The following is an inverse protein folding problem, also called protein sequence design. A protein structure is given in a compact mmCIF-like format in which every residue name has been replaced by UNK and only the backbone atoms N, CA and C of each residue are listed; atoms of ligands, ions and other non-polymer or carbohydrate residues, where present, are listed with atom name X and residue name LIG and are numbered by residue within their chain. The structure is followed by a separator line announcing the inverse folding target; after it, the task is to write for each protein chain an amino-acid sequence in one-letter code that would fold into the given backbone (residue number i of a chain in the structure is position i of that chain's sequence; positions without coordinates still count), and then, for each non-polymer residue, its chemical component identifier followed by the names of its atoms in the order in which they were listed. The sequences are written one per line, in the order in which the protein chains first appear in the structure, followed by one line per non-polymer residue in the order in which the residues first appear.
data_IF_912410121712
#
_entry.id   IF_912410121712
#
_cell.length_a   1.000
_cell.length_b   1.000
_cell.length_c   1.000
_cell.angle_alpha   90.00
_cell.angle_beta   90.00
_cell.angle_gamma   90.00
#
_symmetry.space_group_name_H-M   'P 1'
#
loop_
_entity.id
_entity.type
_entity.pdbx_description
1 polymer ?
#
# COMPACT_ATOMS: atom_id res chain seq x y z
N UNK A 1 -15.79 -2.17 -32.53
CA UNK A 1 -16.87 -2.30 -31.79
C UNK A 1 -16.70 -1.12 -30.98
N UNK A 2 -17.42 0.16 -31.08
CA UNK A 2 -17.06 1.47 -30.73
C UNK A 2 -17.72 1.17 -28.99
N UNK A 3 -16.83 1.18 -27.68
CA UNK A 3 -17.07 1.39 -26.61
C UNK A 3 -17.92 3.32 -26.20
N UNK A 4 -19.45 2.85 -25.98
CA UNK A 4 -19.59 4.18 -25.44
C UNK A 4 -19.78 4.79 -23.82
N UNK A 5 -19.29 6.13 -24.18
CA UNK A 5 -18.73 6.50 -23.14
C UNK A 5 -20.15 6.18 -21.80
N UNK A 6 -20.91 5.83 -21.78
CA UNK A 6 -21.88 5.18 -20.58
C UNK A 6 -20.96 3.88 -20.24
N UNK A 7 -20.48 2.86 -21.39
CA UNK A 7 -20.14 1.63 -20.61
C UNK A 7 -19.15 2.16 -20.05
N UNK A 8 -18.04 2.73 -20.55
CA UNK A 8 -16.73 2.94 -19.55
C UNK A 8 -16.84 3.97 -18.44
N UNK A 9 -17.88 4.42 -18.41
CA UNK A 9 -18.17 4.87 -17.18
C UNK A 9 -18.98 3.81 -15.93
N UNK A 10 -19.25 2.80 -16.53
CA UNK A 10 -20.02 1.90 -15.70
C UNK A 10 -18.99 0.92 -15.78
N UNK A 11 -18.05 0.49 -16.72
CA UNK A 11 -17.36 -0.76 -16.42
C UNK A 11 -15.99 -0.21 -15.98
N UNK A 12 -15.29 0.86 -15.81
CA UNK A 12 -14.08 1.30 -14.34
C UNK A 12 -14.35 0.46 -13.33
N UNK A 13 -15.47 1.34 -12.63
CA UNK A 13 -15.42 1.64 -11.33
C UNK A 13 -16.05 -0.12 -10.92
N UNK A 14 -16.80 -1.03 -12.41
CA UNK A 14 -16.99 -2.27 -11.91
C UNK A 14 -15.77 -2.79 -11.84
N UNK A 15 -15.05 -3.14 -12.62
CA UNK A 15 -14.14 -3.74 -12.78
C UNK A 15 -13.05 -3.48 -11.30
N UNK A 16 -12.86 -2.31 -10.86
CA UNK A 16 -12.12 -2.04 -9.77
C UNK A 16 -12.81 -2.55 -8.87
N UNK A 17 -14.39 -2.84 -8.50
CA UNK A 17 -15.06 -3.91 -7.24
C UNK A 17 -14.93 -4.98 -7.70
N UNK A 18 -15.08 -5.33 -8.42
CA UNK A 18 -14.66 -6.88 -9.08
C UNK A 18 -12.77 -7.27 -8.87
N UNK A 19 -11.99 -6.53 -8.55
CA UNK A 19 -10.84 -6.39 -7.82
C UNK A 19 -10.81 -6.46 -6.39
N UNK A 20 -11.20 -5.37 -5.89
CA UNK A 20 -11.51 -5.42 -4.40
C UNK A 20 -12.11 -6.72 -3.75
N UNK A 21 -13.39 -7.32 -4.59
CA UNK A 21 -14.14 -8.24 -3.99
C UNK A 21 -13.29 -9.62 -4.61
N UNK A 22 -12.57 -9.72 -5.44
CA UNK A 22 -11.47 -10.78 -5.69
C UNK A 22 -10.56 -11.19 -4.41
N UNK A 23 -9.61 -9.71 -4.27
CA UNK A 23 -8.67 -9.59 -2.97
C UNK A 23 -9.49 -10.15 -1.83
N UNK A 24 -11.15 -9.81 -0.97
CA UNK A 24 -11.71 -9.97 -0.26
C UNK A 24 -11.63 -11.28 -0.14
N UNK A 25 -12.07 -11.87 -0.90
CA UNK A 25 -12.05 -13.59 -1.46
C UNK A 25 -11.16 -14.24 -1.10
N UNK A 26 -9.82 -13.95 -1.97
CA UNK A 26 -9.00 -14.67 -1.31
C UNK A 26 -8.30 -14.44 0.33
N UNK A 27 -8.68 -13.10 1.23
CA UNK A 27 -8.06 -12.88 2.23
C UNK A 27 -9.08 -14.12 3.05
N UNK A 28 -10.47 -14.11 3.13
CA UNK A 28 -11.30 -14.93 3.71
C UNK A 28 -10.52 -16.76 3.21
N UNK A 29 -10.28 -16.95 2.06
CA UNK A 29 -9.62 -18.29 2.02
C UNK A 29 -8.17 -18.19 2.86
N UNK A 30 -7.46 -17.11 3.39
CA UNK A 30 -6.32 -17.80 3.54
C UNK A 30 -7.03 -17.34 5.66
N UNK A 31 -7.40 -16.61 6.07
CA UNK A 31 -8.70 -16.37 6.90
C UNK A 31 -9.24 -18.08 7.66
N UNK A 32 -9.27 -18.87 6.87
CA UNK A 32 -9.38 -20.25 7.42
C UNK A 32 -8.61 -21.00 8.32
N UNK A 33 -7.37 -20.30 7.90
CA UNK A 33 -6.15 -20.90 8.74
C UNK A 33 -6.04 -20.31 9.78
N UNK A 34 -6.59 -20.93 10.89
CA UNK A 34 -6.68 -20.24 12.43
C UNK A 34 -5.01 -20.31 12.81
N UNK A 35 -4.77 -19.44 13.33
CA UNK A 35 -3.36 -19.02 13.97
C UNK A 35 -3.56 -18.96 15.86
N UNK A 36 -3.28 -19.70 16.59
CA UNK A 36 -3.34 -19.72 18.13
C UNK A 36 -4.54 -20.31 18.67
N UNK A 37 -4.81 -20.73 19.63
CA UNK A 37 -5.62 -21.92 20.54
C UNK A 37 -6.89 -21.74 19.82
N UNK A 38 -7.50 -23.09 19.30
CA UNK A 38 -8.63 -23.13 19.29
C UNK A 38 -9.59 -23.36 20.25
N UNK A 39 -10.64 -22.77 20.45
CA UNK A 39 -11.49 -23.04 21.70
C UNK A 39 -11.32 -24.56 22.39
N UNK A 40 -11.07 -24.64 23.20
CA UNK A 40 -11.10 -26.30 23.70
C UNK A 40 -12.42 -26.57 23.77
N UNK A 41 -12.77 -27.50 23.04
CA UNK A 41 -13.96 -28.59 22.82
C UNK A 41 -14.49 -29.18 24.03
N UNK A 42 -15.64 -28.84 24.84
CA UNK A 42 -16.05 -29.72 26.20
C UNK A 42 -15.80 -30.73 26.38
N UNK A 43 -15.35 -31.63 25.28
CA UNK A 43 -15.17 -32.66 25.30
C UNK A 43 -13.67 -33.34 25.81
N UNK A 44 -12.55 -32.41 26.63
CA UNK A 44 -11.42 -32.95 26.68
C UNK A 44 -10.34 -33.40 25.98
N UNK A 45 -10.73 -33.98 24.69
CA UNK A 45 -9.68 -34.82 23.69
C UNK A 45 -8.90 -33.23 22.75
N UNK A 46 -7.71 -33.46 23.36
CA UNK A 46 -6.58 -32.63 22.43
C UNK A 46 -6.75 -33.74 21.29
N UNK A 47 -7.30 -32.96 20.00
CA UNK A 47 -6.81 -33.24 18.70
C UNK A 47 -5.08 -33.29 18.53
N UNK A 48 -4.65 -34.77 19.10
CA UNK A 48 -3.40 -35.12 18.41
C UNK A 48 -3.64 -35.82 16.95
N UNK A 49 -2.89 -34.50 16.40
CA UNK A 49 -1.99 -34.87 14.65
C UNK A 49 -1.55 -36.13 14.76
N UNK A 50 -1.55 -36.96 14.25
CA UNK A 50 -0.68 -38.45 13.63
C UNK A 50 0.54 -38.41 14.35
N UNK A 51 1.33 -37.84 14.37
CA UNK A 51 2.39 -37.72 14.62
C UNK A 51 3.27 -37.43 16.20
N UNK A 52 2.01 -37.50 17.13
CA UNK A 52 2.33 -37.35 18.79
C UNK A 52 3.14 -36.35 19.22
N UNK A 53 3.44 -35.27 18.31
CA UNK A 53 3.64 -33.84 19.21
C UNK A 53 2.71 -33.12 19.08
N UNK A 54 2.92 -32.56 20.69
CA UNK A 54 2.38 -31.52 21.22
C UNK A 54 2.49 -30.22 20.58
N UNK A 55 1.95 -30.05 19.15
CA UNK A 55 1.74 -29.21 18.34
C UNK A 55 1.22 -28.06 18.42
N UNK A 56 0.17 -27.99 19.79
CA UNK A 56 -0.66 -26.99 20.53
C UNK A 56 0.62 -25.63 20.98
N UNK A 57 1.80 -26.40 21.47
CA UNK A 57 2.77 -25.50 21.80
C UNK A 57 3.62 -24.43 20.66
N UNK A 58 3.55 -25.28 19.44
CA UNK A 58 4.56 -24.55 18.58
C UNK A 58 3.41 -23.37 17.83
N UNK A 59 1.73 -24.00 17.55
CA UNK A 59 0.92 -23.19 17.06
C UNK A 59 0.82 -21.87 18.12
N UNK A 60 0.87 -22.06 19.64
CA UNK A 60 0.85 -20.67 20.06
C UNK A 60 2.34 -19.84 19.88
N UNK A 61 3.48 -20.49 19.52
CA UNK A 61 4.66 -20.09 19.77
C UNK A 61 4.81 -18.91 18.26
N UNK A 62 3.96 -19.72 17.18
CA UNK A 62 3.92 -18.88 15.95
C UNK A 62 2.99 -17.93 16.11
N UNK A 63 2.01 -17.67 16.73
CA UNK A 63 0.88 -16.62 16.95
C UNK A 63 1.72 -15.51 17.64
N UNK A 64 2.96 -16.03 18.97
CA UNK A 64 3.48 -15.23 19.47
C UNK A 64 4.29 -14.11 18.93
N UNK A 65 5.27 -14.99 18.10
CA UNK A 65 6.00 -14.15 17.28
C UNK A 65 5.55 -13.37 16.08
N UNK A 66 4.29 -13.91 15.39
CA UNK A 66 3.90 -12.86 14.38
C UNK A 66 3.25 -11.67 15.19
N UNK A 67 2.75 -11.69 16.39
CA UNK A 67 2.25 -10.68 17.18
C UNK A 67 3.36 -9.48 17.22
N UNK A 68 4.55 -10.12 17.59
CA UNK A 68 5.77 -9.58 18.38
C UNK A 68 6.00 -8.73 16.25
N UNK A 69 6.04 -9.74 15.50
CA UNK A 69 6.08 -8.68 14.26
C UNK A 69 5.35 -7.52 13.74
N UNK A 70 3.92 -7.95 14.19
CA UNK A 70 2.60 -7.27 13.65
C UNK A 70 2.86 -5.81 14.48
N UNK A 71 2.92 -6.00 15.75
CA UNK A 71 2.96 -4.91 16.78
C UNK A 71 4.40 -3.80 16.57
N UNK A 72 5.43 -4.67 15.95
CA UNK A 72 6.82 -3.76 15.47
C UNK A 72 6.72 -2.84 14.06
N UNK A 73 5.81 -3.41 13.17
CA UNK A 73 5.70 -3.14 11.91
C UNK A 73 4.88 -2.10 12.01
N UNK A 74 3.62 -1.96 12.73
CA UNK A 74 2.98 -1.53 13.16
C UNK A 74 3.16 -0.17 13.74
N UNK A 75 4.17 -0.02 14.97
CA UNK A 75 4.91 1.12 15.55
C UNK A 75 5.91 1.92 14.44
N UNK A 76 6.89 0.78 13.47
CA UNK A 76 7.25 1.55 12.88
C UNK A 76 6.94 2.35 11.49
N UNK A 77 5.78 1.90 11.19
CA UNK A 77 4.96 2.53 9.74
C UNK A 77 4.30 3.97 10.51
N UNK A 78 3.13 3.60 11.73
CA UNK A 78 2.55 4.85 12.06
C UNK A 78 3.84 5.62 12.38
N UNK A 79 4.79 5.56 12.83
CA UNK A 79 5.87 6.73 13.34
C UNK A 79 6.47 7.41 11.91
N UNK A 80 6.09 6.64 10.70
CA UNK A 80 7.18 7.33 9.76
C UNK A 80 6.14 7.77 8.54
N UNK A 81 4.60 7.26 8.69
CA UNK A 81 3.41 8.17 8.12
C UNK A 81 3.32 9.48 9.20
N UNK A 82 3.70 9.09 10.43
CA UNK A 82 3.50 10.67 11.23
C UNK A 82 4.61 12.39 10.78
N UNK A 83 5.71 11.46 10.57
CA UNK A 83 6.82 12.38 10.11
C UNK A 83 6.30 12.91 8.38
N UNK A 84 5.94 11.57 7.47
CA UNK A 84 5.85 11.78 6.15
C UNK A 84 4.32 12.67 5.66
N UNK A 85 3.29 12.77 7.04
CA UNK A 85 2.06 13.20 7.07
C UNK A 85 2.57 14.93 7.16
N UNK A 86 3.69 15.57 8.24
CA UNK A 86 3.74 16.75 8.13
C UNK A 86 4.74 17.47 7.02
N UNK A 87 5.33 16.65 6.79
CA UNK A 87 5.92 16.41 5.11
C UNK A 87 5.10 16.65 4.13
N UNK A 88 4.18 15.89 3.82
CA UNK A 88 3.04 16.03 2.87
C UNK A 88 2.33 17.82 2.87
N UNK A 89 1.52 18.04 4.13
CA UNK A 89 1.28 19.21 4.52
C UNK A 89 2.18 20.20 3.86
N UNK A 90 3.24 20.10 4.49
CA UNK A 90 4.37 21.43 3.94
C UNK A 90 4.19 21.35 2.47
N UNK A 91 4.64 20.30 1.97
CA UNK A 91 5.11 20.66 0.38
C UNK A 91 3.78 20.55 -0.18
N UNK A 92 1.89 20.32 0.31
CA UNK A 92 0.99 20.78 -0.05
C UNK A 92 0.93 22.30 -0.31
N UNK A 93 1.32 22.73 0.80
CA UNK A 93 1.02 24.66 0.60
C UNK A 93 2.12 25.11 -0.28
N UNK A 94 3.59 24.43 -0.48
CA UNK A 94 4.40 24.51 -1.87
C UNK A 94 3.58 24.40 -2.78
N UNK A 95 2.98 23.63 -3.33
CA UNK A 95 2.53 23.38 -4.49
C UNK A 95 1.47 24.31 -4.70
N UNK A 96 0.73 24.58 -3.59
CA UNK A 96 -0.31 25.33 -3.77
C UNK A 96 -0.02 26.91 -3.90
N UNK A 97 1.02 27.44 -3.40
CA UNK A 97 1.65 29.13 -3.18
C UNK A 97 2.37 28.85 -4.87
N UNK A 98 3.28 27.89 -5.16
CA UNK A 98 4.27 28.13 -6.44
C UNK A 98 3.06 28.18 -7.89
N UNK A 99 2.18 27.51 -7.78
CA UNK A 99 1.24 27.01 -8.76
C UNK A 99 0.11 28.05 -8.84
N UNK A 100 -0.13 28.72 -7.49
CA UNK A 100 -0.77 30.28 -7.31
C UNK A 100 -0.14 31.08 -8.17
N UNK A 101 1.25 31.64 -7.78
CA UNK A 101 2.04 33.01 -8.41
C UNK A 101 2.07 32.97 -9.47
N UNK A 102 2.03 31.67 -10.14
CA UNK A 102 2.31 31.80 -11.89
C UNK A 102 1.00 32.99 -12.49
N UNK A 103 0.02 33.04 -11.44
CA UNK A 103 -1.14 33.75 -12.55
C UNK A 103 -1.22 34.91 -11.07
N UNK A 104 -0.25 35.08 -10.25
CA UNK A 104 -0.25 36.65 -9.49
C UNK A 104 -1.57 36.59 -8.58
N UNK A 105 -1.72 35.07 -8.69
CA UNK A 105 -3.05 35.10 -7.29
C UNK A 105 -4.56 35.69 -7.92
N UNK A 106 -4.72 35.55 -9.14
CA UNK A 106 -5.73 36.25 -10.30
C UNK A 106 -6.63 35.11 -9.44
N UNK A 107 -8.24 35.71 -9.40
CA UNK A 107 -9.26 34.57 -9.44
C UNK A 107 -9.97 34.87 -10.82
N UNK A 108 -9.21 35.73 -11.65
CA UNK A 108 -9.97 35.96 -12.86
C UNK A 108 -9.70 34.75 -14.01
N UNK A 109 -10.60 34.19 -14.80
CA UNK A 109 -10.48 33.28 -15.90
C UNK A 109 -9.35 33.68 -16.89
N UNK A 110 -8.20 32.79 -17.35
CA UNK A 110 -7.64 33.28 -18.12
C UNK A 110 -7.56 32.51 -19.25
N UNK A 111 -6.88 33.27 -20.55
CA UNK A 111 -7.22 32.49 -21.91
C UNK A 111 -5.97 31.18 -21.72
N UNK A 112 -7.13 29.98 -22.10
CA UNK A 112 -5.82 28.98 -22.14
C UNK A 112 -4.98 29.04 -22.74
N UNK A 113 -3.81 28.01 -22.01
CA UNK A 113 -2.60 28.09 -22.87
C UNK A 113 -2.31 27.31 -24.40
N UNK A 114 -3.20 26.24 -24.38
CA UNK A 114 -3.24 25.24 -25.33
C UNK A 114 -4.46 26.29 -26.60
N UNK A 115 -5.43 26.97 -26.39
CA UNK A 115 -6.24 27.62 -26.97
C UNK A 115 -6.40 29.33 -26.68
N UNK A 116 -5.57 29.83 -27.23
CA UNK A 116 -6.11 31.48 -26.48
C UNK A 116 -7.37 32.19 -26.85
N UNK A 117 -8.48 31.30 -27.73
CA UNK A 117 -9.88 31.43 -28.21
C UNK A 117 -10.72 31.16 -26.80
N UNK A 118 -10.61 30.99 -26.22
CA UNK A 118 -10.88 30.03 -24.53
C UNK A 118 -10.35 30.46 -23.54
N UNK A 119 -11.26 30.31 -22.50
CA UNK A 119 -11.35 30.92 -21.04
C UNK A 119 -11.13 30.04 -20.08
N UNK A 120 -10.20 28.96 -19.92
CA UNK A 120 -9.59 28.27 -18.48
C UNK A 120 -10.02 28.87 -17.33
N UNK A 121 -9.86 28.21 -16.54
CA UNK A 121 -10.51 28.44 -14.55
C UNK A 121 -9.22 28.85 -14.71
N UNK A 122 -9.40 29.77 -13.09
CA UNK A 122 -8.28 30.51 -12.57
C UNK A 122 -6.59 29.84 -11.64
N UNK A 123 -6.00 30.57 -12.13
CA UNK A 123 -4.78 29.76 -11.90
C UNK A 123 -4.66 28.84 -10.03
N UNK A 124 -5.58 29.96 -9.32
CA UNK A 124 -6.05 29.77 -7.74
C UNK A 124 -6.82 28.28 -8.22
N UNK A 125 -7.72 28.37 -8.86
CA UNK A 125 -8.24 26.76 -8.86
C UNK A 125 -7.41 26.05 -9.53
N UNK A 126 -6.71 26.23 -10.44
CA UNK A 126 -5.82 24.65 -10.94
C UNK A 126 -5.14 24.39 -9.85
N UNK A 127 -4.42 25.39 -8.64
CA UNK A 127 -3.40 25.36 -7.84
C UNK A 127 -4.22 24.45 -6.96
N UNK A 128 -5.49 24.73 -6.37
CA UNK A 128 -6.30 24.10 -5.50
C UNK A 128 -6.12 23.07 -5.71
N UNK A 129 -6.86 22.48 -7.07
CA UNK A 129 -7.45 20.93 -7.78
C UNK A 129 -5.75 20.12 -7.64
N UNK A 130 -4.95 20.55 -8.26
CA UNK A 130 -3.56 19.73 -7.75
C UNK A 130 -3.03 19.48 -6.66
N UNK A 131 -3.29 20.56 -5.31
CA UNK A 131 -3.12 19.92 -4.39
C UNK A 131 -4.00 19.04 -3.65
N UNK A 132 -4.98 19.22 -4.14
CA UNK A 132 -5.84 18.02 -3.72
C UNK A 132 -5.50 16.88 -4.31
N UNK A 133 -5.35 16.76 -5.66
CA UNK A 133 -4.84 15.73 -6.00
C UNK A 133 -3.63 15.04 -5.18
N UNK A 134 -2.75 15.83 -5.35
CA UNK A 134 -1.36 15.56 -4.31
C UNK A 134 -1.85 14.86 -3.40
N UNK A 135 -2.72 15.31 -2.47
CA UNK A 135 -2.89 14.81 -1.49
C UNK A 135 -3.58 13.62 -1.30
N UNK A 136 -4.70 13.50 -2.06
CA UNK A 136 -5.47 12.14 -2.75
C UNK A 136 -4.49 11.44 -2.82
N UNK A 137 -3.54 11.52 -3.91
CA UNK A 137 -1.99 10.59 -4.13
C UNK A 137 -1.36 9.52 -3.16
N UNK A 138 -1.40 10.75 -2.14
CA UNK A 138 -0.88 10.96 -0.99
C UNK A 138 -0.85 9.63 -0.16
N UNK A 139 -2.44 9.76 0.27
CA UNK A 139 -3.17 9.33 0.90
C UNK A 139 -3.56 7.67 0.40
N UNK A 140 -3.71 7.72 -1.17
CA UNK A 140 -3.67 6.13 -1.44
C UNK A 140 -2.05 5.53 -1.62
N UNK A 141 -1.54 6.43 -1.43
CA UNK A 141 -0.04 5.19 -1.51
C UNK A 141 0.28 5.11 0.18
N UNK A 142 -0.15 5.47 1.12
CA UNK A 142 -0.10 5.56 2.15
C UNK A 142 -0.82 4.27 3.08
N UNK A 143 -2.40 4.69 2.20
CA UNK A 143 -2.99 3.20 2.43
C UNK A 143 -2.82 2.39 1.94
N UNK A 144 -1.97 2.39 0.52
CA UNK A 144 -1.67 0.54 -0.20
C UNK A 144 -0.70 0.34 0.58
N UNK A 145 0.78 0.90 1.21
CA UNK A 145 1.71 0.56 2.33
C UNK A 145 1.24 0.14 3.25
N UNK A 146 0.50 0.51 3.72
CA UNK A 146 -0.42 -0.06 5.19
C UNK A 146 -1.26 -1.66 4.62
N UNK A 147 -2.09 -1.36 3.94
CA UNK A 147 -2.72 -2.44 3.77
C UNK A 147 -2.32 -3.85 3.10
N UNK A 148 -1.21 -3.69 2.54
CA UNK A 148 -0.10 -4.35 1.95
C UNK A 148 0.68 -5.16 3.25
N UNK A 149 1.34 -4.08 4.09
CA UNK A 149 2.19 -4.51 5.82
C UNK A 149 1.19 -5.52 6.24
N UNK A 150 -0.80 -4.71 6.81
CA UNK A 150 -1.17 -5.95 7.02
C UNK A 150 -1.93 -7.25 6.13
N UNK A 151 -1.87 -7.24 5.44
CA UNK A 151 -1.85 -8.64 4.69
C UNK A 151 -0.89 -9.67 4.81
N UNK A 152 0.63 -8.93 5.03
CA UNK A 152 1.48 -9.46 4.76
C UNK A 152 1.90 -10.22 6.14
N UNK A 153 1.87 -9.41 7.17
CA UNK A 153 2.14 -9.67 8.90
C UNK A 153 0.99 -10.31 9.30
N UNK A 154 0.16 -10.87 8.76
CA UNK A 154 -1.61 -11.53 8.57
C UNK A 154 -0.91 -12.74 8.20
N UNK A 155 -1.00 -12.94 6.79
CA UNK A 155 0.09 -14.30 6.09
C UNK A 155 0.71 -14.98 6.43
N UNK A 156 2.02 -14.47 6.80
CA UNK A 156 3.42 -14.58 7.41
C UNK A 156 3.07 -16.47 8.14
N UNK A 157 2.89 -16.16 9.73
CA UNK A 157 2.54 -17.14 10.31
C UNK A 157 1.72 -18.50 9.40
N UNK A 158 0.76 -17.85 9.31
CA UNK A 158 -0.14 -18.35 8.01
C UNK A 158 0.48 -19.63 6.86
N UNK A 159 1.25 -19.34 6.43
CA UNK A 159 2.43 -19.75 5.34
C UNK A 159 3.24 -20.80 6.51
N UNK A 160 4.14 -20.80 7.40
CA UNK A 160 4.82 -21.44 8.11
C UNK A 160 3.69 -22.42 8.84
N UNK A 161 2.54 -22.40 9.45
CA UNK A 161 1.89 -23.49 9.82
C UNK A 161 1.42 -24.03 8.64
N UNK A 162 0.99 -23.54 7.21
CA UNK A 162 0.68 -24.76 5.92
C UNK A 162 2.53 -25.06 5.54
N UNK A 163 3.43 -24.51 6.08
CA UNK A 163 4.35 -25.04 5.21
C UNK A 163 4.46 -27.05 6.04
N UNK A 164 4.24 -27.23 7.41
CA UNK A 164 4.47 -28.30 8.01
C UNK A 164 2.93 -29.28 6.45
N UNK A 165 2.41 -29.17 5.98
CA UNK A 165 1.95 -29.69 5.25
C UNK A 165 2.16 -29.79 3.67
N UNK A 166 3.74 -29.47 3.34
CA UNK A 166 4.59 -29.25 2.33
C UNK A 166 4.69 -27.93 1.47
N UNK A 167 5.38 -27.62 0.70
CA UNK A 167 5.58 -26.76 -0.24
C UNK A 167 4.66 -25.80 -0.87
N UNK A 168 3.87 -27.02 -1.38
CA UNK A 168 2.72 -26.73 -2.24
C UNK A 168 1.32 -25.86 -1.45
N UNK A 169 1.59 -26.60 -0.48
CA UNK A 169 0.03 -25.69 0.26
C UNK A 169 0.73 -24.26 0.98
N UNK A 170 1.95 -24.21 1.77
CA UNK A 170 2.55 -22.80 1.97
C UNK A 170 2.56 -21.94 0.83
N UNK A 171 3.22 -22.32 -0.25
CA UNK A 171 3.09 -21.65 -1.75
C UNK A 171 1.52 -20.44 -1.78
N UNK A 172 0.60 -22.01 -2.42
CA UNK A 172 -0.69 -21.37 -1.95
C UNK A 172 -1.44 -19.95 -1.49
N UNK A 173 -1.06 -20.57 -0.12
CA UNK A 173 -1.03 -19.12 0.82
C UNK A 173 -0.62 -18.18 0.92
N UNK A 174 0.98 -18.24 0.56
CA UNK A 174 1.77 -16.86 0.00
C UNK A 174 1.21 -16.43 -0.69
N UNK A 175 1.05 -16.93 -1.97
CA UNK A 175 1.01 -16.33 -3.24
C UNK A 175 -0.70 -15.97 -3.16
N UNK A 176 -1.92 -16.23 -2.51
CA UNK A 176 -2.97 -15.79 -2.66
C UNK A 176 -2.95 -14.59 -1.08
N UNK A 177 -2.06 -14.47 -0.33
CA UNK A 177 -2.00 -13.24 0.18
C UNK A 177 -1.13 -12.03 -0.60
N UNK A 178 -0.30 -12.67 -1.31
CA UNK A 178 0.06 -11.59 -2.53
C UNK A 178 -0.59 -10.73 -3.28
N UNK A 179 -1.34 -11.81 -3.81
CA UNK A 179 -2.70 -11.72 -4.70
C UNK A 179 -3.56 -10.46 -4.12
N UNK A 180 -4.27 -10.67 -2.74
CA UNK A 180 -4.64 -9.52 -2.10
C UNK A 180 -4.46 -8.36 -1.82
N UNK A 181 -2.94 -8.19 -1.68
CA UNK A 181 -2.25 -7.07 -2.15
C UNK A 181 -2.35 -6.41 -3.26
N UNK A 182 -1.73 -7.39 -3.90
CA UNK A 182 -1.87 -6.36 -5.50
C UNK A 182 -3.56 -6.22 -6.09
N UNK A 183 -4.08 -6.73 -5.60
CA UNK A 183 -5.14 -6.64 -6.58
C UNK A 183 -5.96 -5.57 -5.32
N UNK A 184 -6.01 -5.24 -4.43
CA UNK A 184 -6.14 -4.25 -3.31
C UNK A 184 -5.91 -2.76 -3.99
N UNK A 185 -4.91 -3.13 -4.03
CA UNK A 185 -4.00 -1.82 -4.44
C UNK A 185 -3.98 -0.91 -5.84
N UNK A 186 -4.05 -2.30 -6.80
CA UNK A 186 -4.56 -1.92 -8.35
C UNK A 186 -5.85 -1.36 -8.53
N UNK A 187 -6.94 -2.20 -7.50
CA UNK A 187 -8.54 -1.66 -7.60
C UNK A 187 -8.66 -0.28 -7.00
N UNK A 188 -7.92 -0.20 -5.99
CA UNK A 188 -8.35 0.92 -5.30
C UNK A 188 -7.37 2.32 -6.04
N UNK A 189 -6.49 2.09 -6.32
CA UNK A 189 -5.85 3.06 -6.82
C UNK A 189 -6.23 3.81 -8.10
N UNK A 190 -7.25 2.50 -9.13
CA UNK A 190 -7.81 3.30 -10.26
C UNK A 190 -9.08 3.72 -9.94
N UNK A 191 -9.77 3.00 -8.84
CA UNK A 191 -11.45 3.39 -8.08
C UNK A 191 -10.96 5.22 -7.90
N UNK A 192 -10.38 5.23 -6.81
CA UNK A 192 -9.46 6.73 -6.66
C UNK A 192 -9.37 7.88 -7.61
N UNK A 193 -8.41 7.36 -8.23
CA UNK A 193 -7.99 8.03 -9.63
C UNK A 193 -9.57 8.50 -10.71
N UNK A 194 -10.36 7.28 -10.78
CA UNK A 194 -11.51 7.65 -11.66
C UNK A 194 -12.47 8.06 -10.86
N UNK A 195 -13.10 8.17 -9.58
CA UNK A 195 -13.53 9.23 -9.19
C UNK A 195 -13.16 10.45 -8.95
N UNK A 196 -11.37 10.94 -8.86
CA UNK A 196 -11.12 12.22 -8.88
C UNK A 196 -11.26 12.81 -10.15
N UNK A 197 -11.22 12.17 -11.48
CA UNK A 197 -11.70 12.58 -12.33
C UNK A 197 -12.90 13.39 -12.67
N UNK A 198 -14.02 12.38 -12.33
CA UNK A 198 -15.38 12.67 -12.62
C UNK A 198 -15.88 13.92 -11.07
N UNK A 199 -14.88 13.71 -10.23
CA UNK A 199 -15.71 15.21 -9.39
C UNK A 199 -14.98 16.21 -10.09
N UNK A 200 -13.10 16.41 -10.18
CA UNK A 200 -13.27 17.36 -11.19
C UNK A 200 -13.32 17.95 -12.11
N UNK A 201 -14.30 17.01 -13.29
CA UNK A 201 -14.78 17.11 -14.18
C UNK A 201 -16.19 18.20 -13.97
N UNK A 202 -17.08 17.89 -12.63
CA UNK A 202 -17.79 18.81 -12.64
C UNK A 202 -17.37 20.54 -12.27
N UNK A 203 -16.27 20.41 -11.79
CA UNK A 203 -15.57 21.72 -12.01
C UNK A 203 -14.80 23.01 -12.81
N UNK A 204 -14.40 21.59 -13.58
CA UNK A 204 -13.73 22.20 -15.43
C UNK A 204 -14.16 22.23 -16.40
N UNK A 205 -15.41 21.14 -16.40
CA UNK A 205 -16.51 21.52 -17.44
C UNK A 205 -15.91 20.53 -19.04
N UNK A 206 -15.78 21.35 -19.83
CA UNK A 206 -15.65 21.40 -20.97
C UNK A 206 -14.02 21.30 -21.53
N UNK A 207 -13.46 21.97 -19.94
CA UNK A 207 -11.30 22.34 -19.66
C UNK A 207 -10.97 20.67 -19.69
N UNK A 208 -10.68 20.31 -20.26
CA UNK A 208 -10.13 18.97 -20.22
C UNK A 208 -8.52 19.07 -19.95
N UNK A 209 -7.88 19.88 -20.67
CA UNK A 209 -6.57 19.90 -20.40
C UNK A 209 -6.06 20.46 -19.23
N UNK A 210 -6.44 21.52 -18.30
CA UNK A 210 -6.67 22.06 -17.03
C UNK A 210 -6.99 20.74 -16.39
N UNK A 211 -8.04 19.99 -16.38
CA UNK A 211 -8.50 18.75 -15.69
C UNK A 211 -7.54 17.76 -15.05
N UNK A 212 -6.91 17.28 -16.35
CA UNK A 212 -5.82 16.48 -16.32
C UNK A 212 -4.46 17.73 -15.57
N UNK A 213 -4.19 18.40 -16.40
CA UNK A 213 -2.94 18.85 -15.70
C UNK A 213 -3.00 18.87 -13.92
N UNK A 214 -4.45 19.60 -13.33
CA UNK A 214 -4.72 18.95 -11.80
C UNK A 214 -4.56 17.96 -11.62
N UNK A 215 -4.82 16.79 -12.02
CA UNK A 215 -4.42 15.41 -11.74
C UNK A 215 -3.28 14.70 -12.03
N UNK A 216 -2.12 15.28 -12.57
CA UNK A 216 -1.12 15.13 -12.45
C UNK A 216 -0.26 15.36 -10.97
N UNK A 217 -1.19 15.51 -10.32
CA UNK A 217 -0.69 15.81 -8.70
C UNK A 217 -0.92 14.68 -8.04
N UNK A 218 -1.83 13.79 -8.20
CA UNK A 218 -1.90 12.05 -7.80
C UNK A 218 -1.14 11.47 -8.39
N UNK A 219 -0.13 11.43 -9.22
CA UNK A 219 0.88 11.45 -9.40
C UNK A 219 1.98 11.13 -8.41
N UNK A 220 2.37 12.46 -8.48
CA UNK A 220 3.20 13.06 -7.67
C UNK A 220 2.90 13.10 -5.94
N UNK A 221 1.76 13.31 -5.41
CA UNK A 221 1.92 12.89 -4.45
C UNK A 221 1.46 11.20 -3.68
N UNK A 222 1.46 10.09 -4.75
CA UNK A 222 1.78 8.93 -5.02
C UNK A 222 3.04 8.41 -4.52
N UNK A 223 4.28 8.80 -5.44
CA UNK A 223 5.32 8.75 -5.68
C UNK A 223 6.32 9.40 -4.85
N UNK A 224 6.07 10.71 -4.05
CA UNK A 224 6.70 11.65 -2.89
C UNK A 224 6.45 10.68 -1.59
N UNK A 225 5.42 9.95 -1.04
CA UNK A 225 5.36 9.16 -0.11
C UNK A 225 5.80 7.51 -0.38
N UNK A 226 6.02 7.16 -1.78
CA UNK A 226 6.48 6.22 -2.10
C UNK A 226 8.07 6.07 -1.87
N UNK A 227 8.93 7.03 -2.24
CA UNK A 227 10.10 7.87 -1.54
C UNK A 227 10.78 7.66 -0.55
N UNK A 228 9.91 7.99 0.31
CA UNK A 228 10.30 7.99 2.10
C UNK A 228 10.06 6.92 2.85
N UNK A 229 8.67 6.19 2.30
CA UNK A 229 8.86 4.66 2.56
C UNK A 229 10.11 3.79 2.07
N UNK A 230 10.28 3.49 0.76
CA UNK A 230 10.74 3.17 -0.07
C UNK A 230 12.41 3.16 1.20
N UNK A 231 12.84 4.39 1.07
CA UNK A 231 14.22 5.15 2.01
C UNK A 231 13.98 4.52 3.11
N UNK A 232 12.75 5.00 4.26
CA UNK A 232 13.13 4.67 5.68
C UNK A 232 12.72 3.36 5.87
N UNK A 233 12.03 2.80 4.91
CA UNK A 233 11.64 0.79 5.52
C UNK A 233 13.01 0.72 4.90
N UNK A 234 13.39 0.85 3.66
CA UNK A 234 14.67 0.45 3.37
C UNK A 234 15.82 0.22 4.13
N UNK A 235 16.40 1.02 4.72
CA UNK A 235 17.08 1.76 5.84
C UNK A 235 16.86 0.41 7.13
N UNK A 236 15.53 0.28 7.61
CA UNK A 236 15.48 -0.11 8.28
C UNK A 236 15.66 -1.27 8.32
N UNK A 237 15.06 -1.85 7.08
CA UNK A 237 15.33 -3.53 7.15
C UNK A 237 16.88 -3.68 6.57
N UNK A 238 17.54 -3.20 5.92
CA UNK A 238 18.96 -3.74 5.50
C UNK A 238 20.13 -3.53 6.71
N UNK A 239 19.39 -2.78 7.50
CA UNK A 239 20.20 -2.44 8.94
C UNK A 239 20.41 -3.11 9.48
N UNK A 240 18.72 -3.93 10.01
CA UNK A 240 18.47 -4.90 11.14
C UNK A 240 19.29 -6.27 10.17
N UNK A 241 18.99 -6.67 8.79
CA UNK A 241 18.96 -7.71 8.15
C UNK A 241 20.53 -8.20 7.90
N UNK A 242 21.75 -7.23 7.70
CA UNK A 242 23.19 -6.91 7.70
C UNK A 242 23.28 -7.69 9.35
N UNK A 243 23.10 -6.25 10.29
CA UNK A 243 23.59 -6.96 11.70
C UNK A 243 23.33 -8.47 12.11
N UNK A 244 21.45 -8.93 12.05
CA UNK A 244 21.40 -10.35 11.97
C UNK A 244 21.99 -10.91 11.37
N UNK A 245 22.65 -10.86 10.48
CA UNK A 245 23.11 -12.20 9.92
C UNK A 245 25.25 -12.14 10.08
N UNK A 246 25.57 -11.33 9.80
CA UNK A 246 26.96 -11.05 10.35
C UNK A 246 27.38 -11.38 11.51
N UNK A 247 26.52 -11.48 12.55
CA UNK A 247 26.85 -11.22 13.53
C UNK A 247 26.37 -13.06 14.04
N UNK A 248 25.56 -13.56 13.67
CA UNK A 248 24.88 -14.64 13.70
C UNK A 248 25.66 -15.74 12.92
N UNK A 249 25.72 -15.34 11.56
CA UNK A 249 26.18 -16.31 10.54
C UNK A 249 27.19 -16.68 10.63
N UNK A 250 27.99 -15.51 10.66
CA UNK A 250 29.35 -15.50 10.31
C UNK A 250 30.21 -14.84 11.95
N UNK A 251 30.08 -14.78 12.48
CA UNK A 251 30.56 -14.60 13.95
C UNK A 251 30.37 -15.58 14.81
N UNK A 252 29.07 -15.94 15.31
CA UNK A 252 28.94 -16.63 16.56
C UNK A 252 28.04 -18.14 15.46
N UNK A 253 28.44 -18.61 14.34
CA UNK A 253 27.67 -19.84 13.51
C UNK A 253 26.71 -20.15 14.06
N UNK A 254 25.72 -19.14 14.61
CA UNK A 254 24.41 -19.72 14.83
C UNK A 254 23.21 -19.76 13.19
N UNK A 255 22.53 -20.45 13.39
CA UNK A 255 21.73 -20.35 12.06
C UNK A 255 20.91 -18.90 12.00
N UNK A 256 20.41 -18.74 10.69
CA UNK A 256 19.75 -17.52 10.27
C UNK A 256 18.73 -17.58 10.70
N UNK A 257 17.95 -16.45 10.77
CA UNK A 257 16.37 -16.35 12.06
C UNK A 257 16.72 -16.93 13.38
N UNK A 258 18.02 -17.34 14.34
CA UNK A 258 17.81 -17.99 15.21
C UNK A 258 17.37 -16.83 16.03
N UNK A 259 16.60 -17.87 17.65
CA UNK A 259 15.74 -16.74 17.95
C UNK A 259 16.69 -16.30 18.98
N UNK A 260 17.80 -16.65 19.24
CA UNK A 260 18.73 -15.75 20.17
C UNK A 260 19.60 -14.66 19.83
N UNK A 261 19.27 -14.39 19.12
CA UNK A 261 19.83 -13.13 18.09
C UNK A 261 18.69 -12.39 17.70
N UNK A 262 19.12 -11.22 19.13
CA UNK A 262 18.40 -10.07 19.12
C UNK A 262 17.90 -8.89 17.66
N UNK A 263 18.67 -8.84 16.86
CA UNK A 263 18.44 -8.24 15.89
C UNK A 263 17.43 -8.92 15.19
N UNK A 264 16.86 -10.51 14.83
CA UNK A 264 16.15 -11.21 14.32
C UNK A 264 14.38 -10.56 14.21
N UNK A 265 13.89 -9.83 15.05
CA UNK A 265 12.80 -9.30 15.42
C UNK A 265 12.99 -7.95 14.20
N UNK A 266 13.76 -7.29 13.88
CA UNK A 266 13.93 -5.61 13.48
C UNK A 266 13.68 -6.36 11.99
N UNK A 267 14.29 -7.76 11.77
CA UNK A 267 14.72 -7.76 10.14
C UNK A 267 13.40 -8.58 9.85
N UNK A 268 13.04 -9.53 10.34
CA UNK A 268 11.30 -9.83 10.17
C UNK A 268 10.22 -8.88 9.99
N UNK A 269 10.42 -7.68 11.02
CA UNK A 269 9.70 -6.51 11.01
C UNK A 269 9.89 -5.72 9.32
N UNK A 270 11.53 -5.78 9.44
CA UNK A 270 11.97 -4.64 8.33
C UNK A 270 11.51 -5.71 6.87
N UNK A 271 11.16 -6.98 6.49
CA UNK A 271 10.69 -7.05 5.43
C UNK A 271 9.05 -7.11 4.92
N UNK A 272 8.76 -6.74 6.31
CA UNK A 272 6.62 -6.23 6.14
C UNK A 272 7.16 -4.59 5.92
N UNK A 273 8.11 -3.63 6.48
CA UNK A 273 8.06 -2.17 6.04
C UNK A 273 8.63 -1.64 5.34
N UNK A 274 9.57 -2.20 4.70
CA UNK A 274 10.70 -2.28 3.41
C UNK A 274 10.07 -2.81 2.38
N UNK A 275 10.05 -4.21 2.32
CA UNK A 275 9.88 -4.84 1.39
C UNK A 275 8.66 -5.31 0.92
N UNK A 276 7.61 -5.16 1.84
CA UNK A 276 5.77 -5.07 1.86
C UNK A 276 5.57 -3.60 1.56
N UNK A 277 5.32 -2.13 2.52
CA UNK A 277 4.80 -1.25 2.72
C UNK A 277 5.20 -0.11 1.71
N UNK A 278 6.67 -0.22 1.14
CA UNK A 278 7.64 0.54 0.56
C UNK A 278 6.94 0.47 -0.83
N UNK A 279 7.52 -1.15 -1.05
CA UNK A 279 7.22 -1.49 -2.48
C UNK A 279 5.71 -1.21 -2.64
N UNK A 280 4.55 -1.92 -1.96
CA UNK A 280 3.14 -1.63 -2.06
C UNK A 280 3.00 0.01 -2.94
N UNK A 281 4.14 1.39 -2.38
CA UNK A 281 3.50 2.49 -2.08
C UNK A 281 4.10 3.19 -3.71
N UNK A 282 5.44 2.35 -3.75
CA UNK A 282 6.17 2.67 -5.27
C UNK A 282 5.34 2.18 -6.04
N UNK A 283 4.60 0.80 -6.61
CA UNK A 283 3.81 0.25 -7.30
C UNK A 283 2.74 1.34 -7.92
N UNK A 284 2.00 1.37 -6.25
CA UNK A 284 0.79 2.72 -6.53
C UNK A 284 1.41 4.15 -7.06
N UNK A 285 2.86 4.90 -6.89
CA UNK A 285 3.15 5.81 -7.58
C UNK A 285 3.68 5.50 -8.77
N UNK A 286 4.13 4.15 -9.52
CA UNK A 286 4.43 3.97 -10.70
C UNK A 286 3.51 3.64 -11.63
N UNK A 287 2.01 3.25 -11.00
CA UNK A 287 1.10 3.25 -11.38
C UNK A 287 0.04 4.60 -11.80
N UNK A 288 0.29 5.32 -10.87
CA UNK A 288 -0.62 6.56 -10.86
C UNK A 288 0.10 7.44 -11.83
N UNK A 289 1.31 7.84 -11.62
CA UNK A 289 2.00 9.13 -12.85
C UNK A 289 1.96 8.49 -14.50
N UNK A 290 2.21 6.54 -14.71
CA UNK A 290 1.87 6.07 -15.71
C UNK A 290 0.88 6.41 -16.57
N UNK A 291 -0.22 6.51 -15.62
CA UNK A 291 -1.95 6.91 -16.07
C UNK A 291 -2.30 8.50 -16.15
N UNK A 292 -0.93 9.41 -15.29
CA UNK A 292 -1.46 10.83 -15.36
C UNK A 292 -1.27 11.09 -16.53
N UNK A 293 0.58 10.52 -16.72
CA UNK A 293 1.21 11.03 -18.05
C UNK A 293 0.54 10.70 -19.07
N UNK A 294 -0.30 9.67 -19.34
CA UNK A 294 -0.84 9.51 -20.61
C UNK A 294 -2.57 10.17 -20.57
N UNK A 295 -2.38 10.62 -19.27
CA UNK A 295 -3.89 11.60 -19.38
C UNK A 295 -3.77 13.29 -19.77
N UNK A 296 -2.73 13.63 -19.76
CA UNK A 296 -1.86 14.98 -20.28
C UNK A 296 -1.40 15.01 -21.53
#
# INVERSE_FOLDING_TARGET
MVLGTTFVLAFVPASAVVGILFALSQWYIVSKISVGRKPVSNNGYMHVDEDGIDNSSVDEKVAEIQSAISEGSEAFLTTMYTYLAIFMGLFSVIIFVFLASVGGFSFDRQPCDYDQTKSCPSSIASAFFSTVAFILGALTSTLSGYLGMKIATYANARTTLEARKGVGKAFAIAFRSGAVMGFLLAANGLLVLFLTILVFKLYFGDDWVGLYEAITGYGLGGSSVALFGRVGGGIYTKAADVGADLVGKVEQNIPEDDPRNPAVIADNVGDNVGDIAGMGADLFGSFAESTCAALV
#
